data_IF_726829015960
#
_entry.id   IF_726829015960
#
_cell.length_a   1.000
_cell.length_b   1.000
_cell.length_c   1.000
_cell.angle_alpha   90.00
_cell.angle_beta   90.00
_cell.angle_gamma   90.00
#
_symmetry.space_group_name_H-M   'P 1'
#
loop_
_entity.id
_entity.type
_entity.pdbx_description
1 polymer ?
#
# COMPACT_ATOMS: atom_id res chain seq x y z
N UNK A 1 20.16 -28.14 -16.00
CA UNK A 1 19.46 -26.59 -15.40
C UNK A 1 18.64 -26.52 -16.17
N UNK A 2 17.89 -26.29 -15.26
CA UNK A 2 15.94 -25.93 -15.80
C UNK A 2 16.08 -24.70 -15.73
N UNK A 3 16.47 -23.78 -17.24
CA UNK A 3 16.59 -22.48 -17.24
C UNK A 3 15.52 -22.07 -17.34
N UNK A 4 14.19 -22.62 -17.29
CA UNK A 4 12.15 -22.35 -17.36
C UNK A 4 12.23 -21.88 -16.04
N UNK A 5 12.89 -22.50 -15.08
CA UNK A 5 12.28 -22.64 -13.89
C UNK A 5 13.44 -21.67 -13.22
N UNK A 6 14.68 -21.33 -13.64
CA UNK A 6 15.46 -20.22 -12.98
C UNK A 6 15.00 -18.28 -13.57
N UNK A 7 14.01 -18.75 -15.08
CA UNK A 7 13.16 -17.21 -15.44
C UNK A 7 12.38 -16.94 -14.36
N UNK A 8 11.37 -18.04 -14.25
CA UNK A 8 10.58 -18.02 -12.91
C UNK A 8 10.98 -17.29 -12.22
N UNK A 9 11.89 -18.01 -11.34
CA UNK A 9 12.87 -17.74 -10.04
C UNK A 9 13.39 -16.07 -10.33
N UNK A 10 13.52 -15.45 -11.39
CA UNK A 10 13.96 -14.24 -11.40
C UNK A 10 13.07 -13.18 -11.20
N UNK A 11 11.63 -13.35 -11.96
CA UNK A 11 10.64 -12.76 -11.94
C UNK A 11 10.11 -12.39 -10.69
N UNK A 12 9.95 -13.47 -9.82
CA UNK A 12 9.61 -13.69 -8.29
C UNK A 12 10.32 -12.87 -7.60
N UNK A 13 12.29 -12.96 -7.30
CA UNK A 13 12.97 -11.91 -7.35
C UNK A 13 12.69 -10.59 -7.45
N UNK A 14 12.74 -10.03 -9.04
CA UNK A 14 12.35 -8.83 -8.98
C UNK A 14 10.95 -8.39 -7.96
N UNK A 15 10.05 -8.82 -8.08
CA UNK A 15 8.77 -8.14 -7.13
C UNK A 15 9.45 -8.46 -5.83
N UNK A 16 10.01 -8.92 -5.08
CA UNK A 16 10.15 -8.86 -3.84
C UNK A 16 11.58 -7.79 -3.24
N UNK A 17 12.05 -7.58 -4.56
CA UNK A 17 12.78 -6.40 -4.19
C UNK A 17 12.19 -4.99 -5.18
N UNK A 18 11.13 -5.00 -5.00
CA UNK A 18 10.27 -4.24 -5.17
C UNK A 18 10.76 -3.51 -7.09
N UNK A 19 10.48 -4.17 -7.71
CA UNK A 19 11.44 -3.97 -9.53
C UNK A 19 10.21 -5.10 -10.23
N UNK A 20 10.58 -3.99 -11.45
CA UNK A 20 9.76 -5.14 -12.46
C UNK A 20 10.31 -6.30 -12.87
N UNK A 21 9.41 -7.68 -13.16
CA UNK A 21 10.27 -8.74 -14.05
C UNK A 21 10.35 -8.05 -15.50
N UNK A 22 11.80 -8.85 -15.65
CA UNK A 22 11.52 -8.67 -17.43
C UNK A 22 10.86 -9.63 -17.98
N UNK A 23 10.05 -9.40 -19.05
CA UNK A 23 9.70 -10.34 -20.13
C UNK A 23 10.17 -10.38 -20.96
N UNK A 24 10.80 -11.51 -20.97
CA UNK A 24 11.68 -11.85 -22.60
C UNK A 24 10.81 -12.67 -23.37
N UNK A 25 11.12 -12.03 -25.34
CA UNK A 25 10.80 -12.31 -26.44
C UNK A 25 10.73 -14.42 -26.27
N UNK A 26 11.87 -14.82 -26.14
CA UNK A 26 11.89 -16.18 -25.89
C UNK A 26 11.14 -16.82 -25.25
N UNK A 27 10.33 -16.60 -24.02
CA UNK A 27 9.64 -17.15 -23.14
C UNK A 27 8.37 -17.58 -23.86
N UNK A 28 8.10 -18.56 -22.97
CA UNK A 28 6.65 -19.42 -24.01
C UNK A 28 5.48 -18.73 -23.46
N UNK A 29 4.60 -19.11 -23.87
CA UNK A 29 3.41 -18.64 -23.39
C UNK A 29 3.11 -18.59 -21.59
N UNK A 30 2.64 -19.83 -21.15
CA UNK A 30 2.68 -20.12 -19.98
C UNK A 30 3.96 -19.03 -19.18
N UNK A 31 5.30 -18.79 -19.77
CA UNK A 31 6.15 -18.42 -18.83
C UNK A 31 6.01 -16.47 -18.75
N UNK A 32 5.83 -16.62 -19.87
CA UNK A 32 5.00 -14.81 -20.66
C UNK A 32 3.68 -14.96 -19.99
N UNK A 33 3.30 -15.72 -19.25
CA UNK A 33 1.06 -14.87 -18.89
C UNK A 33 2.03 -14.63 -17.45
N UNK A 34 2.55 -15.63 -16.56
CA UNK A 34 3.18 -15.77 -15.25
C UNK A 34 3.61 -14.48 -15.09
N UNK A 35 4.77 -13.87 -15.88
CA UNK A 35 5.99 -12.73 -16.20
C UNK A 35 4.88 -11.55 -15.83
N UNK A 36 3.87 -11.41 -17.03
CA UNK A 36 2.70 -10.49 -16.89
C UNK A 36 1.70 -10.28 -15.34
N UNK A 37 1.84 -11.52 -15.04
CA UNK A 37 1.26 -11.63 -13.91
C UNK A 37 1.81 -11.20 -12.44
N UNK A 38 2.64 -11.38 -12.51
CA UNK A 38 3.91 -10.79 -11.35
C UNK A 38 4.36 -9.16 -11.70
N UNK A 39 4.49 -8.87 -12.49
CA UNK A 39 4.78 -7.36 -13.36
C UNK A 39 3.57 -6.49 -13.06
N UNK A 40 1.78 -7.17 -12.49
CA UNK A 40 0.61 -6.71 -12.96
C UNK A 40 0.37 -6.58 -11.16
N UNK A 41 1.13 -7.59 -10.48
CA UNK A 41 0.76 -7.89 -8.74
C UNK A 41 1.90 -6.60 -8.55
N UNK A 42 3.33 -6.26 -9.19
CA UNK A 42 4.10 -5.50 -8.59
C UNK A 42 3.51 -3.91 -9.13
N UNK A 43 2.73 -3.77 -9.89
CA UNK A 43 2.79 -2.69 -10.32
C UNK A 43 0.98 -2.27 -9.50
N UNK A 44 0.01 -2.90 -8.74
CA UNK A 44 -0.91 -3.01 -7.73
C UNK A 44 -1.79 -3.22 -8.84
N UNK A 45 -1.71 -3.80 -10.13
CA UNK A 45 -3.09 -4.13 -10.45
C UNK A 45 -2.98 -5.63 -10.38
N UNK A 46 -3.58 -5.42 -9.02
CA UNK A 46 -4.70 -6.55 -8.21
C UNK A 46 -5.02 -7.88 -9.09
N UNK A 47 -6.64 -7.16 -9.65
CA UNK A 47 -6.97 -7.92 -10.53
C UNK A 47 -6.63 -8.16 -11.91
N UNK A 48 -5.92 -7.47 -12.58
CA UNK A 48 -5.21 -7.77 -13.63
C UNK A 48 -3.67 -8.84 -13.71
N UNK A 49 -3.48 -9.19 -12.32
CA UNK A 49 -2.35 -10.30 -12.06
C UNK A 49 -3.21 -11.58 -12.29
N UNK A 50 -4.21 -12.19 -11.33
CA UNK A 50 -4.93 -12.85 -11.23
C UNK A 50 -5.58 -13.26 -12.90
N UNK A 51 -5.71 -12.37 -13.41
CA UNK A 51 -6.27 -12.26 -14.90
C UNK A 51 -5.07 -13.31 -16.18
N UNK A 52 -3.56 -12.49 -15.80
CA UNK A 52 -3.00 -13.52 -16.77
C UNK A 52 -2.53 -14.79 -16.31
N UNK A 53 -2.56 -14.78 -14.80
CA UNK A 53 -2.42 -16.18 -13.98
C UNK A 53 -3.37 -17.23 -14.50
N UNK A 54 -4.74 -16.76 -14.53
CA UNK A 54 -5.19 -17.88 -14.88
C UNK A 54 -5.28 -18.29 -16.42
N UNK A 55 -4.04 -17.46 -17.13
CA UNK A 55 -3.93 -18.14 -19.33
C UNK A 55 -3.03 -19.57 -18.40
N UNK A 56 -2.60 -19.70 -17.31
CA UNK A 56 -1.86 -21.12 -17.56
C UNK A 56 -2.16 -22.06 -16.04
N UNK A 57 -1.71 -23.11 -16.28
CA UNK A 57 -2.61 -24.00 -15.37
C UNK A 57 -1.47 -24.29 -14.43
N UNK A 58 -0.79 -23.75 -14.23
CA UNK A 58 0.42 -24.26 -13.06
C UNK A 58 -0.29 -23.56 -11.64
N UNK A 59 -0.21 -24.34 -10.44
CA UNK A 59 -0.31 -23.73 -9.18
C UNK A 59 0.64 -22.78 -8.96
N UNK A 60 0.18 -21.45 -8.09
CA UNK A 60 1.13 -20.64 -7.74
C UNK A 60 2.36 -21.71 -6.36
N UNK A 61 3.95 -21.59 -6.52
CA UNK A 61 4.39 -22.28 -6.01
C UNK A 61 5.36 -21.51 -4.87
N UNK A 62 5.59 -20.09 -5.11
CA UNK A 62 6.84 -19.42 -4.91
C UNK A 62 5.67 -18.65 -3.75
N UNK A 63 6.23 -18.21 -2.65
CA UNK A 63 5.47 -16.69 -1.89
C UNK A 63 5.48 -16.05 -2.45
N UNK A 64 6.49 -15.41 -3.56
CA UNK A 64 5.40 -13.84 -4.14
C UNK A 64 4.03 -14.32 -5.01
N UNK A 65 4.11 -15.50 -5.67
CA UNK A 65 2.82 -16.09 -6.19
C UNK A 65 1.82 -15.98 -5.51
N UNK A 66 2.30 -17.16 -4.22
CA UNK A 66 1.09 -17.39 -3.44
C UNK A 66 0.35 -16.10 -2.96
N UNK A 67 1.23 -15.21 -2.34
CA UNK A 67 0.88 -13.30 -2.64
C UNK A 67 -0.10 -12.94 -3.20
N UNK A 68 0.28 -13.03 -4.26
CA UNK A 68 -0.39 -12.43 -5.77
C UNK A 68 -1.50 -13.09 -5.59
N UNK A 69 -1.69 -14.60 -5.58
CA UNK A 69 -3.42 -15.06 -5.79
C UNK A 69 -3.88 -14.69 -4.38
N UNK A 70 -3.29 -14.93 -3.23
CA UNK A 70 -3.66 -14.50 -2.24
C UNK A 70 -4.77 -12.81 -2.06
N UNK A 71 -4.00 -12.03 -2.39
CA UNK A 71 -4.14 -10.57 -2.50
C UNK A 71 -5.51 -10.36 -3.34
N UNK A 72 -4.91 -10.81 -5.06
CA UNK A 72 -6.02 -10.75 -5.71
C UNK A 72 -6.83 -11.01 -5.87
N UNK A 73 -7.12 -12.58 -5.19
CA UNK A 73 -8.71 -12.88 -4.82
C UNK A 73 -9.19 -11.70 -3.51
N UNK A 74 -8.79 -11.61 -2.79
CA UNK A 74 -9.33 -10.67 -1.46
C UNK A 74 -9.60 -9.39 -1.78
N UNK A 75 -8.93 -8.68 -3.44
CA UNK A 75 -9.58 -7.90 -3.76
C UNK A 75 -10.76 -7.95 -4.66
N UNK A 76 -11.06 -9.09 -5.26
CA UNK A 76 -12.17 -9.58 -6.10
C UNK A 76 -13.30 -9.85 -5.20
N UNK A 77 -13.13 -9.94 -3.79
CA UNK A 77 -13.62 -10.33 -2.65
C UNK A 77 -14.26 -11.96 -2.66
N UNK A 78 -13.11 -12.88 -3.56
CA UNK A 78 -13.32 -14.01 -3.59
C UNK A 78 -13.09 -14.97 -2.27
N UNK A 79 -13.94 -15.98 -1.56
CA UNK A 79 -13.64 -16.17 -0.80
C UNK A 79 -12.43 -17.58 -1.16
N UNK A 80 -12.35 -17.81 -2.23
CA UNK A 80 -10.90 -18.68 -2.46
C UNK A 80 -9.25 -17.78 -1.98
N UNK A 81 -9.33 -16.65 -1.82
CA UNK A 81 -8.46 -15.92 -0.97
C UNK A 81 -7.92 -16.63 0.47
N UNK A 82 -9.36 -17.38 1.12
CA UNK A 82 -8.70 -17.64 2.39
C UNK A 82 -7.86 -18.40 2.69
N UNK A 83 -7.70 -19.81 1.37
CA UNK A 83 -7.40 -20.75 1.47
C UNK A 83 -5.24 -20.22 1.20
N UNK A 84 -5.65 -19.29 0.32
CA UNK A 84 -4.54 -18.70 -0.59
C UNK A 84 -3.62 -17.99 0.82
N UNK A 85 -4.49 -16.99 1.45
CA UNK A 85 -3.95 -16.45 2.72
C UNK A 85 -3.07 -17.88 3.95
N UNK A 86 -3.96 -18.66 4.64
CA UNK A 86 -3.85 -19.77 4.98
C UNK A 86 -2.18 -20.32 4.85
N UNK A 87 -1.82 -20.77 3.54
CA UNK A 87 -0.88 -21.05 3.01
C UNK A 87 0.28 -19.98 2.89
N UNK A 88 0.41 -18.58 2.78
CA UNK A 88 0.79 -17.98 2.78
C UNK A 88 1.67 -17.51 4.44
N UNK A 89 0.72 -17.38 5.27
CA UNK A 89 1.06 -17.26 6.63
C UNK A 89 1.49 -18.16 7.35
N UNK A 90 1.97 -19.33 6.77
CA UNK A 90 2.96 -20.00 6.93
C UNK A 90 4.75 -19.81 6.75
N UNK A 91 4.53 -18.60 5.97
CA UNK A 91 6.02 -18.11 5.79
C UNK A 91 5.94 -16.27 6.06
N UNK A 92 4.97 -16.02 5.83
CA UNK A 92 4.37 -14.43 5.96
C UNK A 92 3.42 -13.95 6.49
N UNK A 93 3.14 -14.37 7.94
CA UNK A 93 2.20 -13.88 8.80
C UNK A 93 1.34 -12.56 8.68
N UNK A 94 2.29 -11.49 8.47
CA UNK A 94 1.68 -9.68 8.52
C UNK A 94 0.88 -10.18 7.14
N UNK A 95 1.41 -10.58 5.96
CA UNK A 95 1.06 -10.61 4.49
C UNK A 95 -0.93 -11.34 4.52
N UNK A 96 -0.39 -12.49 5.42
CA UNK A 96 -1.35 -13.03 5.37
C UNK A 96 -2.69 -12.57 6.03
N UNK A 97 -2.53 -11.60 7.21
CA UNK A 97 -3.60 -10.72 7.61
C UNK A 97 -3.74 -9.60 6.95
N UNK A 98 -3.11 -8.93 6.24
CA UNK A 98 -3.32 -8.20 5.13
C UNK A 98 -4.52 -8.40 3.71
N UNK A 99 -3.85 -9.30 3.68
CA UNK A 99 -5.26 -10.34 2.66
C UNK A 99 -6.26 -10.58 3.19
N UNK A 100 -6.37 -11.21 4.72
CA UNK A 100 -8.08 -11.14 5.41
C UNK A 100 -8.14 -9.94 5.37
N UNK A 101 -7.75 -8.94 5.79
CA UNK A 101 -8.10 -7.40 5.84
C UNK A 101 -8.59 -6.89 4.79
N UNK A 102 -8.02 -7.51 3.48
CA UNK A 102 -8.56 -7.12 1.73
C UNK A 102 -9.97 -7.57 2.02
N UNK A 103 -10.06 -8.91 1.90
CA UNK A 103 -11.06 -9.39 1.81
C UNK A 103 -12.39 -9.48 2.63
N UNK A 104 -12.24 -8.79 4.12
CA UNK A 104 -13.12 -8.37 4.82
C UNK A 104 -13.63 -6.88 3.75
N UNK A 105 -12.80 -6.28 4.07
CA UNK A 105 -13.44 -4.59 3.61
C UNK A 105 -13.76 -4.53 2.18
N UNK A 106 -13.61 -5.65 1.01
CA UNK A 106 -14.25 -5.80 -0.15
C UNK A 106 -15.30 -6.83 0.15
N UNK A 107 -15.81 -7.33 1.53
CA UNK A 107 -16.84 -8.41 1.59
C UNK A 107 -17.50 -7.13 2.61
N UNK A 108 -17.50 -5.83 2.70
CA UNK A 108 -18.16 -4.86 3.31
C UNK A 108 -17.99 -4.92 5.09
N UNK A 109 -16.81 -5.81 5.64
CA UNK A 109 -17.23 -5.71 6.90
C UNK A 109 -15.98 -5.57 7.89
N UNK A 110 -16.14 -4.00 7.90
CA UNK A 110 -15.07 -3.06 7.46
C UNK A 110 -13.87 -3.21 9.15
N UNK A 111 -15.18 -3.37 10.00
CA UNK A 111 -14.63 -3.44 11.85
C UNK A 111 -13.63 -4.65 11.44
N UNK A 112 -14.15 -5.85 11.12
CA UNK A 112 -13.13 -6.91 11.26
C UNK A 112 -11.85 -6.71 10.29
N UNK A 113 -12.19 -6.09 9.44
CA UNK A 113 -10.87 -5.71 8.09
C UNK A 113 -9.74 -4.99 8.81
N UNK A 114 -10.38 -4.16 10.11
CA UNK A 114 -9.35 -3.45 10.74
C UNK A 114 -8.35 -4.25 12.03
N UNK A 115 -9.64 -5.13 12.37
CA UNK A 115 -8.63 -6.17 13.35
C UNK A 115 -7.62 -7.16 12.70
N UNK A 116 -7.80 -7.42 11.15
CA UNK A 116 -6.93 -8.25 10.97
C UNK A 116 -5.39 -6.89 10.39
N UNK A 117 -5.77 -5.60 9.82
CA UNK A 117 -4.86 -4.36 9.40
C UNK A 117 -4.14 -4.22 10.59
N UNK A 118 -4.62 -3.94 11.67
CA UNK A 118 -4.09 -3.68 13.07
C UNK A 118 -3.32 -4.97 13.34
N UNK A 119 -3.30 -5.31 13.27
CA UNK A 119 -2.60 -7.39 13.56
C UNK A 119 -1.53 -7.16 12.31
N UNK A 120 -1.64 -7.08 11.11
CA UNK A 120 -0.66 -7.18 10.19
C UNK A 120 0.44 -5.88 10.46
N UNK A 121 0.34 -4.82 10.74
CA UNK A 121 0.83 -3.86 11.09
C UNK A 121 1.77 -3.61 12.40
N UNK A 122 0.85 -4.41 13.09
CA UNK A 122 1.87 -4.58 14.73
C UNK A 122 3.35 -5.88 14.35
N UNK A 123 3.03 -6.44 13.20
CA UNK A 123 3.86 -7.56 13.47
C UNK A 123 5.18 -6.89 12.12
N UNK A 124 4.51 -6.12 11.23
CA UNK A 124 5.60 -5.54 9.90
C UNK A 124 6.65 -4.74 10.96
N UNK A 125 6.54 -4.04 12.61
CA UNK A 125 7.30 -3.56 13.34
C UNK A 125 8.68 -4.41 13.44
N UNK A 126 8.70 -5.54 13.36
CA UNK A 126 9.46 -6.93 13.96
C UNK A 126 9.51 -7.23 12.80
N UNK A 127 9.68 -7.53 11.86
CA UNK A 127 9.36 -8.15 10.71
C UNK A 127 10.19 -7.58 9.39
N UNK A 128 11.59 -7.55 9.14
CA UNK A 128 12.37 -6.83 8.16
C UNK A 128 12.33 -7.34 6.65
N UNK A 129 11.50 -8.19 6.84
CA UNK A 129 11.37 -9.12 5.11
C UNK A 129 9.72 -9.26 4.39
N UNK A 130 9.15 -7.96 5.14
CA UNK A 130 7.75 -8.42 4.47
C UNK A 130 7.88 -7.48 3.01
N UNK A 131 6.99 -7.60 2.41
CA UNK A 131 7.00 -7.42 0.99
C UNK A 131 6.34 -6.06 0.88
N UNK A 132 7.34 -4.51 0.30
CA UNK A 132 7.21 -3.55 0.36
C UNK A 132 5.62 -3.27 -0.32
N UNK A 133 5.57 -3.74 -1.54
CA UNK A 133 4.17 -3.63 -2.16
C UNK A 133 2.74 -3.94 -1.37
N UNK A 134 2.91 -4.91 -0.68
CA UNK A 134 1.95 -5.63 -0.19
C UNK A 134 1.36 -4.63 0.81
N UNK A 135 2.92 -4.18 1.73
CA UNK A 135 2.59 -3.03 2.82
C UNK A 135 1.81 -1.66 2.29
N UNK A 136 2.54 -1.40 1.38
CA UNK A 136 2.25 0.05 0.46
C UNK A 136 0.29 -0.43 0.30
N UNK A 137 0.11 -1.09 -0.18
CA UNK A 137 -1.67 -1.46 -0.59
C UNK A 137 -1.85 -1.15 0.42
N UNK A 138 -1.30 -2.07 1.65
CA UNK A 138 -2.36 -2.18 3.10
C UNK A 138 -2.04 -0.81 3.94
N UNK A 139 -1.26 -0.05 3.68
CA UNK A 139 -1.35 1.34 4.07
C UNK A 139 -2.52 2.51 3.23
N UNK A 140 -2.82 2.22 1.77
CA UNK A 140 -3.86 2.38 0.80
C UNK A 140 -4.95 2.22 1.70
N UNK A 141 -5.57 0.82 2.06
CA UNK A 141 -6.82 0.20 2.68
C UNK A 141 -6.76 0.82 4.12
N UNK A 142 -5.60 0.95 4.72
CA UNK A 142 -5.95 1.73 5.69
C UNK A 142 -6.40 3.17 5.59
N UNK A 143 -6.04 3.97 4.94
CA UNK A 143 -6.43 5.31 4.21
C UNK A 143 -8.21 4.91 4.03
N UNK A 144 -7.72 4.30 2.71
CA UNK A 144 -9.23 3.75 2.13
C UNK A 144 -10.88 4.16 3.71
N UNK A 145 -10.25 3.06 4.53
CA UNK A 145 -11.37 2.33 5.81
C UNK A 145 -11.29 3.61 6.65
N UNK A 146 -10.11 4.44 6.65
CA UNK A 146 -10.41 5.78 7.85
C UNK A 146 -11.13 6.53 7.10
N UNK A 147 -11.56 6.89 5.44
CA UNK A 147 -12.66 8.10 5.49
C UNK A 147 -13.77 7.28 5.43
N UNK A 148 -14.42 6.17 5.25
CA UNK A 148 -15.40 5.39 5.35
C UNK A 148 -15.50 5.53 6.62
N UNK A 149 -15.31 5.32 8.03
CA UNK A 149 -16.15 5.82 8.98
C UNK A 149 -15.05 6.19 10.03
N UNK A 150 -14.89 7.33 10.42
CA UNK A 150 -14.05 7.94 11.51
C UNK A 150 -13.90 7.17 12.70
N UNK A 151 -15.08 6.38 12.76
CA UNK A 151 -15.06 5.37 14.45
C UNK A 151 -13.89 4.19 14.34
N UNK A 152 -13.22 3.81 13.21
CA UNK A 152 -12.09 3.36 12.52
C UNK A 152 -10.47 3.67 12.99
N UNK A 153 -10.62 5.09 12.14
CA UNK A 153 -9.70 5.80 12.38
C UNK A 153 -8.91 5.86 13.62
N UNK A 154 -9.03 5.59 15.11
CA UNK A 154 -8.06 5.69 15.96
C UNK A 154 -7.10 4.88 15.97
N UNK A 155 -7.92 3.67 15.89
CA UNK A 155 -7.55 1.73 16.18
C UNK A 155 -6.50 1.72 14.90
N UNK A 156 -6.91 2.39 13.82
CA UNK A 156 -5.95 2.70 11.99
C UNK A 156 -4.88 3.40 12.03
N UNK A 157 -5.18 5.00 12.88
CA UNK A 157 -3.76 5.65 13.47
C UNK A 157 -3.06 4.64 13.86
N UNK A 158 -3.41 4.19 15.15
CA UNK A 158 -2.36 3.31 16.73
C UNK A 158 -1.65 2.45 15.68
N UNK A 159 -2.46 1.47 14.70
CA UNK A 159 -1.57 0.48 13.52
C UNK A 159 -0.15 1.05 12.97
N UNK A 160 -0.37 2.66 12.36
CA UNK A 160 0.70 3.07 11.43
C UNK A 160 1.40 4.34 12.00
N UNK A 161 1.26 4.49 13.24
CA UNK A 161 1.49 5.47 13.95
C UNK A 161 3.38 5.20 14.25
N UNK A 162 3.68 4.15 14.97
CA UNK A 162 4.72 3.66 14.50
C UNK A 162 5.56 3.43 13.76
N UNK A 163 6.96 3.52 13.50
CA UNK A 163 7.65 2.54 12.18
C UNK A 163 7.79 1.24 12.25
N UNK A 164 7.94 0.83 11.07
CA UNK A 164 8.38 -0.64 10.52
C UNK A 164 9.61 -0.61 10.64
N UNK A 165 9.60 -2.15 10.82
CA UNK A 165 11.22 -3.13 10.42
C UNK A 165 11.93 -2.24 9.63
N UNK A 166 13.28 -1.81 10.43
CA UNK A 166 14.18 -1.05 9.25
C UNK A 166 13.76 0.49 8.28
N UNK A 167 12.51 0.71 9.43
CA UNK A 167 12.15 2.26 8.63
C UNK A 167 11.30 1.77 7.01
N UNK A 168 11.05 0.99 6.75
CA UNK A 168 10.65 0.10 5.30
C UNK A 168 9.42 1.35 4.95
N UNK A 169 8.97 1.86 4.44
CA UNK A 169 7.97 2.91 3.60
C UNK A 169 8.40 4.08 4.64
N UNK A 170 8.97 4.30 5.41
CA UNK A 170 8.48 5.47 6.98
C UNK A 170 7.79 6.42 6.47
N UNK A 171 8.42 7.29 4.99
CA UNK A 171 7.57 8.33 4.59
C UNK A 171 6.39 8.48 4.22
N UNK A 172 5.91 7.18 3.71
CA UNK A 172 4.88 6.86 3.26
C UNK A 172 4.04 6.09 3.90
N UNK A 173 4.64 5.77 5.23
CA UNK A 173 3.68 5.82 6.35
C UNK A 173 3.27 7.04 7.14
N UNK A 174 4.06 7.67 7.07
CA UNK A 174 4.09 9.17 7.54
C UNK A 174 2.61 9.72 7.54
N UNK A 175 2.71 9.97 5.85
CA UNK A 175 1.79 10.63 4.92
C UNK A 175 0.47 9.74 5.24
N UNK A 176 0.53 8.64 5.28
CA UNK A 176 -0.73 7.98 5.67
C UNK A 176 -1.00 8.06 7.07
N UNK A 177 -0.33 7.95 8.36
CA UNK A 177 -0.75 8.80 9.81
C UNK A 177 -1.44 10.03 9.48
N UNK A 178 -0.92 11.17 8.77
CA UNK A 178 -1.13 12.46 9.02
C UNK A 178 -2.79 12.16 7.96
N UNK A 179 -2.74 11.73 6.90
CA UNK A 179 -4.48 11.73 6.02
C UNK A 179 -5.38 11.23 6.93
N UNK A 180 -4.77 9.87 8.33
CA UNK A 180 -6.21 9.36 9.00
C UNK A 180 -6.18 10.14 10.18
N UNK A 181 -5.20 10.69 10.50
CA UNK A 181 -5.31 11.89 11.95
C UNK A 181 -6.69 12.89 11.16
N UNK A 182 -6.29 13.25 10.43
CA UNK A 182 -7.34 14.38 9.48
C UNK A 182 -8.72 13.62 9.42
N UNK A 183 -8.67 12.74 9.16
CA UNK A 183 -10.16 11.95 8.89
C UNK A 183 -10.93 11.43 9.91
N UNK A 184 -10.34 11.65 10.96
CA UNK A 184 -10.44 11.09 12.26
C UNK A 184 -11.50 12.23 12.71
N UNK A 185 -11.42 13.43 12.24
CA UNK A 185 -12.31 14.40 12.48
C UNK A 185 -12.03 15.04 13.73
N UNK A 186 -10.85 15.57 14.46
CA UNK A 186 -10.36 15.55 15.23
C UNK A 186 -10.23 15.32 16.72
N UNK A 187 -10.93 14.16 16.62
CA UNK A 187 -10.18 12.75 16.94
C UNK A 187 -9.14 12.05 17.62
N UNK A 188 -8.43 12.44 16.60
CA UNK A 188 -6.64 12.20 16.57
C UNK A 188 -6.48 13.75 15.93
N UNK A 189 -5.00 14.50 17.24
CA UNK A 189 -4.46 15.64 17.09
C UNK A 189 -3.55 15.78 15.44
N UNK A 190 -4.17 16.36 14.33
CA UNK A 190 -3.33 16.11 12.87
C UNK A 190 -2.44 16.88 13.07
N UNK A 191 -1.92 17.83 14.25
CA UNK A 191 -0.76 18.70 13.74
C UNK A 191 0.43 18.21 14.01
N UNK A 192 0.35 16.77 14.85
CA UNK A 192 1.60 15.95 15.35
C UNK A 192 1.61 15.20 14.32
N UNK A 193 1.04 14.45 13.83
CA UNK A 193 1.00 13.56 12.37
C UNK A 193 1.94 14.71 11.27
N UNK A 194 1.38 16.05 11.18
CA UNK A 194 1.97 16.56 9.82
C UNK A 194 3.33 16.84 10.58
N UNK A 195 3.65 17.48 12.07
CA UNK A 195 4.77 17.77 12.45
C UNK A 195 5.92 16.81 11.96
N UNK A 196 5.87 15.48 12.16
CA UNK A 196 6.44 14.26 12.03
C UNK A 196 7.37 14.28 10.72
N UNK A 197 7.16 14.98 9.55
CA UNK A 197 8.00 15.23 8.40
C UNK A 197 8.08 16.55 8.20
N UNK A 198 8.54 17.57 8.89
CA UNK A 198 8.93 18.58 9.55
C UNK A 198 10.71 18.61 9.95
N UNK A 199 11.79 19.13 9.36
CA UNK A 199 11.35 20.39 8.28
C UNK A 199 11.00 20.48 7.03
N UNK A 200 11.25 19.35 6.60
CA UNK A 200 11.18 18.95 5.03
C UNK A 200 10.04 18.14 4.30
N UNK A 201 8.84 18.76 4.64
CA UNK A 201 7.69 18.00 4.24
C UNK A 201 8.12 17.45 2.99
N UNK A 202 6.45 16.55 2.30
CA UNK A 202 6.70 16.08 0.75
C UNK A 202 5.90 17.69 0.25
N UNK A 203 6.42 18.24 -1.24
CA UNK A 203 6.44 18.89 -1.83
C UNK A 203 5.30 19.22 -3.02
N UNK A 204 4.43 18.71 -2.42
CA UNK A 204 2.98 18.23 -2.97
C UNK A 204 1.66 19.16 -3.04
N UNK A 205 1.04 19.54 -3.90
CA UNK A 205 0.27 20.47 -3.44
C UNK A 205 -1.16 20.05 -2.39
N UNK A 206 -1.87 19.15 -2.55
CA UNK A 206 -2.08 18.00 -1.75
C UNK A 206 -1.39 17.90 -0.28
N UNK A 207 -0.54 17.34 -0.47
CA UNK A 207 0.47 17.58 1.00
C UNK A 207 0.16 18.94 1.67
N UNK A 208 1.03 19.58 1.03
CA UNK A 208 1.34 20.96 2.17
C UNK A 208 -0.45 21.74 2.19
N UNK A 209 -1.50 21.91 1.00
CA UNK A 209 -2.55 22.04 1.44
C UNK A 209 -3.44 21.32 2.59
N UNK A 210 -3.34 20.04 2.84
CA UNK A 210 -4.11 19.13 4.35
C UNK A 210 -3.13 20.05 5.04
N UNK A 211 -1.94 19.91 5.36
CA UNK A 211 -1.01 20.39 6.49
C UNK A 211 -1.80 22.07 7.03
N UNK A 212 -1.16 23.07 5.98
CA UNK A 212 -1.71 24.51 5.82
C UNK A 212 -3.34 24.29 7.06
N UNK A 213 -4.06 23.40 6.27
CA UNK A 213 -5.99 23.33 6.53
C UNK A 213 -5.84 22.88 8.16
N UNK A 214 -4.99 21.72 8.63
CA UNK A 214 -4.81 21.36 9.78
C UNK A 214 -4.70 22.31 10.86
N UNK A 215 -3.11 22.72 10.43
CA UNK A 215 -2.83 23.89 11.63
C UNK A 215 -3.53 25.09 11.62
N UNK A 216 -4.17 25.41 10.50
CA UNK A 216 -4.96 26.87 10.67
C UNK A 216 -6.65 26.08 11.44
N UNK A 217 -7.20 25.04 11.90
CA UNK A 217 -8.06 23.91 12.77
C UNK A 217 -7.35 24.05 13.81
N UNK A 218 -6.31 23.73 14.12
CA UNK A 218 -5.50 23.56 15.65
C UNK A 218 -5.31 24.35 16.04
N UNK A 219 -5.45 25.81 15.44
CA UNK A 219 -4.32 27.05 16.36
C UNK A 219 -3.04 26.67 16.39
N UNK A 220 -2.01 26.17 15.29
CA UNK A 220 -0.70 26.00 15.77
C UNK A 220 -0.50 26.83 15.13
N UNK A 221 0.68 27.29 16.07
CA UNK A 221 1.95 28.20 14.99
C UNK A 221 2.47 27.88 13.97
N UNK A 222 3.14 26.97 13.56
CA UNK A 222 3.20 26.33 12.24
C UNK A 222 2.57 26.83 11.27
N UNK A 223 1.39 27.15 11.58
CA UNK A 223 0.29 27.29 10.02
C UNK A 223 0.62 28.48 9.39
N UNK A 224 1.61 29.40 9.69
CA UNK A 224 2.65 30.40 9.32
C UNK A 224 3.81 30.10 8.22
N UNK A 225 4.52 28.93 8.87
CA UNK A 225 5.31 28.25 7.55
C UNK A 225 4.51 27.35 6.49
N UNK A 226 3.44 26.62 6.84
CA UNK A 226 2.98 25.99 6.16
C UNK A 226 2.28 26.91 5.19
N UNK A 227 2.16 27.88 5.23
CA UNK A 227 0.72 28.53 4.64
C UNK A 227 2.27 29.39 3.48
N UNK A 228 2.75 29.69 3.60
CA UNK A 228 4.19 29.94 2.92
C UNK A 228 4.52 29.06 2.39
N UNK A 229 5.32 27.67 2.23
CA UNK A 229 4.77 26.75 1.86
C UNK A 229 4.02 26.52 0.53
N UNK A 230 2.83 26.25 1.09
CA UNK A 230 1.90 26.31 -0.59
C UNK A 230 1.63 27.36 -1.16
N UNK A 231 1.79 28.71 -0.83
CA UNK A 231 1.72 29.78 -1.48
C UNK A 231 3.04 29.83 -2.20
N UNK A 232 4.03 29.07 -1.74
CA UNK A 232 5.48 29.11 -2.99
C UNK A 232 5.15 28.26 -4.03
N UNK A 233 4.55 26.90 -3.52
CA UNK A 233 4.25 25.95 -4.68
C UNK A 233 3.41 26.14 -5.66
N UNK A 234 2.32 26.99 -5.00
CA UNK A 234 0.61 27.62 -6.11
C UNK A 234 1.95 28.72 -6.93
N UNK A 235 2.76 29.65 -6.62
CA UNK A 235 3.05 30.82 -7.32
C UNK A 235 3.96 29.79 -8.35
N UNK A 236 4.73 28.69 -7.66
CA UNK A 236 5.93 28.19 -9.23
C UNK A 236 5.65 26.81 -9.91
N UNK A 237 3.74 27.01 -10.07
CA UNK A 237 2.67 26.20 -11.01
C UNK A 237 3.24 26.70 -12.32
N UNK A 238 3.68 25.81 -13.52
CA UNK A 238 3.30 26.51 -14.15
C UNK A 238 2.51 26.74 -15.25
N UNK A 239 1.84 28.10 -15.66
CA UNK A 239 0.43 28.04 -16.69
C UNK A 239 0.58 27.27 -17.65
N UNK A 240 -0.44 26.49 -17.53
CA UNK A 240 -0.89 25.63 -18.31
C UNK A 240 -1.11 25.59 -19.69
N UNK A 241 -0.24 25.32 -20.93
CA UNK A 241 -0.40 26.07 -22.13
C UNK A 241 -1.92 25.44 -22.46
N UNK A 242 -2.62 26.63 -22.52
CA UNK A 242 -3.81 26.12 -23.22
C UNK A 242 -3.70 25.69 -24.52
N UNK A 243 -4.78 24.49 -24.52
CA UNK A 243 -4.07 23.58 -25.56
C UNK A 243 -4.59 24.57 -27.36
N UNK A 244 -3.76 25.00 -27.90
CA UNK A 244 -4.22 25.51 -29.11
C UNK A 244 -2.93 26.17 -30.04
N UNK A 245 -2.12 25.22 -30.30
CA UNK A 245 -1.25 25.75 -31.27
C UNK A 245 -1.44 24.48 -32.47
#
# INVERSE_FOLDING_TARGET
>A
MDFDRVSDAMATAAVADDTSPDILDRMTPSQRARAQALEAFGDDRLLEAIFHWKKQEQAPRTPVEVAMMAEGLAEAGDQAAVEYAQRLGAWEPGEADLVMGRLLARSGKEGEAVDYLVKAFKRFRDDPWALPCMMRRGLTLVYELSLRDSKLAARLYEAVAAPYAVNVLDNYRQEVAAAVATASKGAIPCAEAYGAMEPDPPWRLDFLKARADCYAQTEDLRVVAAVDDLLTYLAAEPTKFAAGL
#
